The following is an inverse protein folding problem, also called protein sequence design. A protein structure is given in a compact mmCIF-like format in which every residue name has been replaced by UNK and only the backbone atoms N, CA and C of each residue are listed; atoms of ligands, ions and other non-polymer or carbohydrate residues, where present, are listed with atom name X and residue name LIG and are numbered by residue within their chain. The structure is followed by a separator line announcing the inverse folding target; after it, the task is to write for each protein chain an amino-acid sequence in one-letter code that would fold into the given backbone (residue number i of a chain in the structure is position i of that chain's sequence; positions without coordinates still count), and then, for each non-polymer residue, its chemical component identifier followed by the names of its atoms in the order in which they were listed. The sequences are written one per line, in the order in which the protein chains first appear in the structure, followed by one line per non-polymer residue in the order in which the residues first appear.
data_IF_059625442459
#
_entry.id   IF_059625442459
#
_cell.length_a   1.000
_cell.length_b   1.000
_cell.length_c   1.000
_cell.angle_alpha   90.00
_cell.angle_beta   90.00
_cell.angle_gamma   90.00
#
_symmetry.space_group_name_H-M   'P 1'
#
loop_
_entity.id
_entity.type
_entity.pdbx_description
1 polymer ?
#
# COMPACT_ATOMS: atom_id res chain seq x y z
N UNK A 1 -3.25 22.58 0.12
CA UNK A 1 -2.11 21.09 -0.24
C UNK A 1 -2.39 20.32 0.63
N UNK A 2 -1.57 20.14 1.80
CA UNK A 2 -0.64 19.24 2.45
C UNK A 2 -1.58 18.14 2.94
N UNK A 3 -2.49 18.99 3.35
CA UNK A 3 -3.96 18.46 4.53
C UNK A 3 -4.42 17.15 3.29
N UNK A 4 -4.99 17.56 1.71
CA UNK A 4 -5.40 17.10 0.89
C UNK A 4 -4.65 15.62 0.61
N UNK A 5 -3.19 15.58 0.60
CA UNK A 5 -2.59 14.90 0.18
C UNK A 5 -2.28 13.75 1.72
N UNK A 6 -2.75 13.70 2.73
CA UNK A 6 -2.70 13.25 4.10
C UNK A 6 -3.41 12.32 3.29
N UNK A 7 -5.08 12.86 3.55
CA UNK A 7 -6.19 12.82 3.53
C UNK A 7 -6.40 11.29 2.45
N UNK A 8 -5.84 11.89 1.25
CA UNK A 8 -5.88 10.93 -0.02
C UNK A 8 -5.26 9.44 0.00
N UNK A 9 -3.86 10.04 1.10
CA UNK A 9 -3.00 8.65 1.61
C UNK A 9 -3.34 7.60 2.46
N UNK A 10 -4.54 8.57 3.59
CA UNK A 10 -4.82 7.74 4.80
C UNK A 10 -6.26 7.21 3.97
N UNK A 11 -6.82 7.54 3.33
CA UNK A 11 -7.74 7.12 2.11
C UNK A 11 -7.08 5.47 1.35
N UNK A 12 -6.17 5.89 0.84
CA UNK A 12 -5.31 4.73 -0.27
C UNK A 12 -5.33 3.64 0.50
N UNK A 13 -4.78 3.96 2.54
CA UNK A 13 -4.67 2.63 2.86
C UNK A 13 -5.81 2.39 3.63
N UNK A 14 -7.10 2.83 3.64
CA UNK A 14 -8.13 2.22 3.43
C UNK A 14 -8.73 1.72 2.93
N UNK A 15 -8.35 2.04 1.57
CA UNK A 15 -8.74 1.02 0.12
C UNK A 15 -8.19 -0.11 0.23
N UNK A 16 -6.84 -0.08 0.36
CA UNK A 16 -6.07 -1.53 0.55
C UNK A 16 -6.58 -2.30 1.50
N UNK A 17 -6.80 -1.97 2.40
CA UNK A 17 -7.32 -2.70 3.92
C UNK A 17 -8.56 -3.30 3.66
N UNK A 18 -9.75 -2.54 2.97
CA UNK A 18 -10.86 -2.81 2.56
C UNK A 18 -11.02 -3.72 1.66
N UNK A 19 -9.67 -3.81 0.75
CA UNK A 19 -9.65 -4.50 -0.44
C UNK A 19 -8.78 -5.97 0.08
N UNK A 20 -7.96 -5.74 1.17
CA UNK A 20 -7.50 -7.47 1.66
C UNK A 20 -8.48 -8.02 2.42
N UNK A 21 -10.16 -7.43 3.23
CA UNK A 21 -10.61 -8.24 3.89
C UNK A 21 -11.78 -8.97 2.65
N UNK A 22 -12.11 -8.25 1.28
CA UNK A 22 -13.67 -7.76 1.01
C UNK A 22 -12.97 -9.01 0.13
N UNK A 23 -12.15 -8.21 -1.42
CA UNK A 23 -11.37 -9.02 -2.61
C UNK A 23 -9.71 -9.26 -2.28
N UNK A 24 -9.16 -10.18 -1.73
CA UNK A 24 -8.06 -10.68 -1.61
C UNK A 24 -7.80 -10.34 -2.50
N UNK A 25 -8.15 -11.41 -3.96
CA UNK A 25 -7.76 -11.75 -5.39
C UNK A 25 -7.56 -10.31 -6.19
N UNK A 26 -8.22 -9.11 -5.79
CA UNK A 26 -7.49 -7.81 -6.44
C UNK A 26 -6.35 -7.21 -5.87
N UNK A 27 -5.94 -7.65 -4.74
CA UNK A 27 -4.68 -6.46 -4.24
C UNK A 27 -3.35 -8.13 -5.23
N UNK A 28 -3.71 -8.77 -5.50
CA UNK A 28 -2.93 -9.95 -6.00
C UNK A 28 -2.34 -9.85 -7.57
N UNK A 29 -4.16 -9.18 -8.40
CA UNK A 29 -4.15 -8.63 -9.43
C UNK A 29 -3.23 -6.96 -9.72
N UNK A 30 -3.85 -6.22 -8.68
CA UNK A 30 -3.06 -5.15 -8.75
C UNK A 30 -1.16 -4.70 -8.43
N UNK A 31 -0.62 -6.40 -7.61
CA UNK A 31 0.66 -6.77 -7.66
C UNK A 31 1.33 -6.84 -9.47
N UNK A 32 0.18 -8.42 -9.71
CA UNK A 32 0.87 -8.63 -11.47
C UNK A 32 0.67 -7.35 -12.07
N UNK A 33 -0.61 -6.59 -12.25
CA UNK A 33 -0.41 -5.32 -12.95
C UNK A 33 1.19 -4.77 -12.77
N UNK A 34 1.25 -4.34 -11.54
CA UNK A 34 2.39 -3.22 -11.01
C UNK A 34 3.78 -4.21 -11.61
N UNK A 35 3.92 -5.06 -11.46
CA UNK A 35 5.16 -6.38 -11.89
C UNK A 35 4.95 -6.76 -13.29
N UNK A 36 4.23 -6.24 -13.89
CA UNK A 36 4.11 -6.41 -15.45
C UNK A 36 4.57 -5.56 -16.34
N UNK A 37 4.44 -4.06 -15.86
CA UNK A 37 5.16 -2.75 -16.31
C UNK A 37 6.70 -2.86 -17.02
N UNK A 38 6.97 -2.55 -17.48
CA UNK A 38 7.76 -2.12 -18.19
C UNK A 38 8.65 -1.40 -17.65
N UNK A 39 9.97 -1.51 -17.16
CA UNK A 39 11.24 -1.21 -16.58
C UNK A 39 10.79 0.29 -15.99
N UNK A 40 10.68 1.67 -17.12
CA UNK A 40 10.29 2.97 -16.32
C UNK A 40 9.16 2.95 -15.63
N UNK A 41 8.07 2.19 -16.16
CA UNK A 41 6.92 2.26 -15.51
C UNK A 41 7.01 1.79 -13.56
N UNK A 42 7.55 0.65 -14.31
CA UNK A 42 7.54 0.21 -12.62
C UNK A 42 8.13 0.86 -11.48
N UNK A 43 9.58 1.60 -12.03
CA UNK A 43 10.04 2.13 -11.19
C UNK A 43 9.14 3.65 -10.71
N UNK A 44 8.25 4.46 -11.60
CA UNK A 44 7.17 5.13 -11.16
C UNK A 44 6.41 5.07 -10.07
N UNK A 45 5.71 4.14 -10.76
CA UNK A 45 4.97 3.31 -9.66
C UNK A 45 5.83 3.29 -8.76
N UNK A 46 6.86 2.67 -8.55
CA UNK A 46 7.40 2.47 -7.08
C UNK A 46 7.92 3.64 -5.89
N UNK A 47 8.19 4.94 -6.98
CA UNK A 47 8.38 6.05 -6.57
C UNK A 47 7.22 6.62 -6.16
N UNK A 48 6.11 7.01 -6.79
CA UNK A 48 4.91 7.71 -6.01
C UNK A 48 4.05 6.80 -5.09
N UNK A 49 4.29 5.42 -5.22
CA UNK A 49 3.20 4.56 -4.71
C UNK A 49 3.70 3.85 -3.37
N UNK A 50 5.14 4.12 -3.16
CA UNK A 50 6.34 2.99 -2.17
C UNK A 50 5.91 2.33 -0.64
N UNK A 51 4.59 3.53 -0.42
CA UNK A 51 3.98 2.69 0.70
C UNK A 51 3.30 1.83 0.10
N UNK A 52 2.36 2.01 -0.58
CA UNK A 52 1.78 0.57 -0.69
C UNK A 52 2.18 -0.25 -1.78
N UNK A 53 3.20 -0.15 -1.94
CA UNK A 53 4.33 -1.11 -2.95
C UNK A 53 4.66 -2.18 -2.04
N UNK A 54 4.99 -1.52 -0.88
CA UNK A 54 5.66 -2.50 0.25
C UNK A 54 4.48 -3.47 0.71
N UNK A 55 3.54 -2.52 0.94
CA UNK A 55 2.06 -3.09 1.18
C UNK A 55 1.75 -4.64 0.76
N UNK A 56 1.61 -4.30 -1.14
CA UNK A 56 1.70 -5.46 -1.97
C UNK A 56 2.67 -6.30 -1.86
N UNK A 57 3.88 -6.10 -1.62
CA UNK A 57 4.92 -7.25 -1.72
C UNK A 57 4.76 -8.04 -0.11
N UNK A 58 4.99 -7.49 0.85
CA UNK A 58 3.79 -7.83 1.99
C UNK A 58 2.55 -9.28 1.73
N UNK A 59 1.47 -8.45 0.93
CA UNK A 59 1.10 -9.27 0.87
C UNK A 59 0.62 -10.53 -0.04
N UNK A 60 2.20 -10.21 -0.35
CA UNK A 60 2.82 -11.31 -1.97
C UNK A 60 3.34 -12.63 -0.91
N UNK A 61 3.59 -12.66 0.12
CA UNK A 61 4.40 -13.40 1.32
C UNK A 61 3.19 -14.52 1.21
N UNK A 62 4.24 -15.39 1.79
CA UNK A 62 3.51 -16.96 1.73
C UNK A 62 2.88 -17.21 3.90
N UNK A 63 2.92 -16.25 4.47
CA UNK A 63 2.81 -15.86 5.84
C UNK A 63 1.49 -15.87 5.79
N UNK A 64 0.71 -16.20 7.45
CA UNK A 64 -0.66 -16.32 7.61
C UNK A 64 -1.03 -14.67 7.10
N UNK A 65 -2.38 -14.96 7.18
CA UNK A 65 -3.52 -13.54 7.10
C UNK A 65 -3.10 -12.78 7.84
N UNK A 66 -2.91 -13.26 8.96
CA UNK A 66 -3.17 -12.57 10.40
C UNK A 66 -1.17 -11.51 10.82
N UNK A 67 -0.59 -12.26 10.02
CA UNK A 67 0.69 -11.97 9.85
C UNK A 67 0.77 -10.84 8.61
N UNK A 68 0.39 -10.61 7.67
CA UNK A 68 0.82 -9.84 6.82
C UNK A 68 -0.46 -8.70 6.92
N UNK A 69 -1.22 -8.94 7.85
CA UNK A 69 -2.26 -8.11 8.12
C UNK A 69 -1.39 -6.83 9.33
N UNK A 70 -0.90 -7.61 10.14
CA UNK A 70 -0.27 -7.02 11.30
C UNK A 70 0.88 -6.12 10.60
N UNK A 71 1.69 -6.73 9.81
CA UNK A 71 2.78 -5.66 9.11
C UNK A 71 2.28 -4.39 8.03
N UNK A 72 1.40 -4.59 7.56
CA UNK A 72 0.66 -4.08 6.61
C UNK A 72 -0.07 -3.10 7.65
N UNK A 73 -0.61 -3.26 8.87
CA UNK A 73 -0.86 -2.22 9.87
C UNK A 73 -0.20 -1.61 10.89
N UNK A 74 0.90 -1.92 10.70
CA UNK A 74 1.96 -1.12 11.29
C UNK A 74 2.53 0.06 10.41
N UNK A 75 3.03 -0.82 9.13
CA UNK A 75 3.33 0.12 7.85
C UNK A 75 2.46 1.08 7.71
N UNK A 76 1.17 1.23 7.58
CA UNK A 76 -0.14 1.98 7.35
C UNK A 76 -0.07 2.99 8.41
N UNK A 77 0.17 2.77 9.58
CA UNK A 77 0.24 3.56 11.33
C UNK A 77 1.93 4.30 11.08
N UNK A 78 2.71 3.62 10.80
CA UNK A 78 3.92 4.42 10.56
C UNK A 78 4.33 4.94 10.21
N UNK A 79 4.08 4.67 8.84
CA UNK A 79 3.93 5.48 7.10
C UNK A 79 3.30 6.87 7.60
N UNK A 80 2.09 7.02 8.02
CA UNK A 80 0.92 7.96 8.64
C UNK A 80 1.28 8.84 9.50
N UNK A 81 1.81 8.31 10.66
CA UNK A 81 2.47 9.22 11.87
C UNK A 81 3.65 9.96 11.15
N UNK A 82 4.50 9.30 10.34
CA UNK A 82 5.64 9.99 9.66
C UNK A 82 5.25 10.73 8.77
N UNK A 83 4.31 11.33 8.38
CA UNK A 83 3.82 11.90 7.01
C UNK A 83 3.15 12.78 7.31
N UNK A 84 2.45 12.80 9.04
CA UNK A 84 1.52 13.66 9.42
C UNK A 84 1.49 15.18 9.10
N UNK A 85 0.83 15.98 8.74
CA UNK A 85 1.67 17.35 8.60
C UNK A 85 1.51 17.63 10.01
N UNK A 86 3.08 18.31 10.34
CA UNK A 86 3.39 19.77 11.33
C UNK A 86 3.49 20.22 10.88
N UNK A 87 2.60 21.35 11.80
CA UNK A 87 2.96 23.00 11.71
C UNK A 87 4.23 23.26 11.63
#
# INVERSE_FOLDING_TARGET
MRRLLFILMVGLWGAFIALALTSPGTLTDVWRWAAGLWWPFQITVWILFLPWMIGLVIWQTDWSFAARMAMIAALALGWSAASFPRR
#
